data_IF_389111424479
#
_entry.id   IF_389111424479
#
_cell.length_a   1.000
_cell.length_b   1.000
_cell.length_c   1.000
_cell.angle_alpha   90.00
_cell.angle_beta   90.00
_cell.angle_gamma   90.00
#
_symmetry.space_group_name_H-M   'P 1'
#
loop_
_entity.id
_entity.type
_entity.pdbx_description
1 polymer ?
#
# COMPACT_ATOMS: atom_id res chain seq x y z
N UNK A 1 -24.75 -24.47 15.26
CA UNK A 1 -25.12 -23.33 14.06
C UNK A 1 -24.37 -22.08 14.60
N UNK A 2 -22.54 -22.17 14.10
CA UNK A 2 -21.88 -21.17 14.14
C UNK A 2 -22.05 -19.93 13.20
N UNK A 3 -22.16 -18.93 13.44
CA UNK A 3 -22.79 -17.87 12.52
C UNK A 3 -22.33 -17.37 11.64
N UNK A 4 -23.02 -17.83 10.28
CA UNK A 4 -23.15 -16.91 9.01
C UNK A 4 -22.44 -15.85 8.51
N UNK A 5 -22.05 -15.25 9.04
CA UNK A 5 -21.06 -14.08 8.70
C UNK A 5 -19.87 -13.77 8.49
N UNK A 6 -20.26 -13.96 6.58
CA UNK A 6 -19.27 -13.50 5.49
C UNK A 6 -18.85 -12.37 5.81
N UNK A 7 -17.62 -11.90 6.44
CA UNK A 7 -17.14 -10.58 6.69
C UNK A 7 -17.41 -10.15 5.01
N UNK A 8 -17.95 -8.59 5.27
CA UNK A 8 -18.26 -7.88 3.77
C UNK A 8 -16.44 -7.92 3.18
N UNK A 9 -17.01 -8.05 1.50
CA UNK A 9 -15.41 -8.16 0.78
C UNK A 9 -14.69 -6.42 1.13
N UNK A 10 -13.11 -6.50 1.56
CA UNK A 10 -13.20 -5.12 1.43
C UNK A 10 -13.20 -4.48 -0.14
N UNK A 11 -13.31 -3.07 -0.03
CA UNK A 11 -13.02 -2.63 -1.38
C UNK A 11 -11.60 -1.96 -1.25
N UNK A 12 -11.06 -1.90 -2.40
CA UNK A 12 -9.58 -1.00 -2.94
C UNK A 12 -9.28 -0.08 -1.99
N UNK A 13 -10.54 0.79 -1.46
CA UNK A 13 -10.12 1.78 -0.25
C UNK A 13 -10.18 1.63 0.72
N UNK A 14 -10.54 0.37 1.49
CA UNK A 14 -10.21 -0.38 2.49
C UNK A 14 -8.72 -0.70 2.41
N UNK A 15 -8.66 -1.93 1.56
CA UNK A 15 -7.33 -2.07 1.59
C UNK A 15 -6.06 -0.80 1.92
N UNK A 16 -6.22 0.30 1.17
CA UNK A 16 -5.42 1.24 1.21
C UNK A 16 -5.25 1.78 2.42
N UNK A 17 -6.66 2.32 2.95
CA UNK A 17 -6.50 2.42 4.44
C UNK A 17 -6.04 1.55 5.46
N UNK A 18 -6.05 0.16 5.84
CA UNK A 18 -5.71 -0.61 6.07
C UNK A 18 -4.23 -1.11 6.32
N UNK A 19 -3.68 -0.59 4.87
CA UNK A 19 -2.34 -0.89 4.52
C UNK A 19 -1.36 0.32 5.67
N UNK A 20 -2.24 2.26 5.17
CA UNK A 20 -1.70 2.88 5.60
C UNK A 20 -1.75 2.65 7.37
N UNK A 21 -2.62 2.55 8.02
CA UNK A 21 -2.93 2.24 9.47
C UNK A 21 -1.25 1.01 9.90
N UNK A 22 -1.45 0.06 8.97
CA UNK A 22 -0.18 -0.65 9.64
C UNK A 22 1.11 -0.05 9.48
N UNK A 23 1.41 0.77 7.90
CA UNK A 23 2.71 1.68 7.92
C UNK A 23 2.70 2.28 8.83
N UNK A 24 1.92 3.52 9.44
CA UNK A 24 1.81 4.25 10.89
C UNK A 24 2.47 3.68 11.75
N UNK A 25 1.77 2.35 12.29
CA UNK A 25 2.36 1.00 13.38
C UNK A 25 3.61 1.12 13.24
N UNK A 26 3.98 0.39 12.19
CA UNK A 26 5.73 0.19 11.68
C UNK A 26 6.20 1.43 11.98
N UNK A 27 5.89 2.56 11.83
CA UNK A 27 6.60 3.56 11.39
C UNK A 27 6.87 4.12 13.00
N UNK A 28 5.78 4.19 13.58
CA UNK A 28 5.90 4.63 15.73
C UNK A 28 6.79 3.39 15.80
N UNK A 29 6.82 2.33 15.91
CA UNK A 29 7.24 1.05 16.90
C UNK A 29 8.65 0.69 16.64
N UNK A 30 9.89 1.35 17.09
CA UNK A 30 11.28 1.44 17.30
C UNK A 30 11.64 0.55 18.28
N UNK A 31 10.22 0.85 19.59
CA UNK A 31 11.16 0.41 20.71
C UNK A 31 10.59 -0.46 21.98
N UNK A 32 8.85 -0.64 21.85
CA UNK A 32 7.69 -0.56 22.58
C UNK A 32 7.20 -2.31 23.06
N UNK A 33 7.30 -2.63 22.05
CA UNK A 33 6.36 -4.06 22.12
C UNK A 33 6.75 -5.26 21.93
N UNK A 34 6.33 -6.66 22.47
CA UNK A 34 6.94 -7.39 21.56
C UNK A 34 7.54 -8.54 20.51
N UNK A 35 8.42 -8.58 20.46
CA UNK A 35 8.14 -9.39 19.04
C UNK A 35 7.44 -9.68 18.56
N UNK A 36 6.68 -10.61 19.11
CA UNK A 36 5.84 -11.53 18.47
C UNK A 36 4.27 -10.61 17.48
N UNK A 37 3.91 -9.72 18.86
CA UNK A 37 3.08 -8.48 17.67
C UNK A 37 3.37 -7.64 16.82
N UNK A 38 5.10 -7.58 17.13
CA UNK A 38 5.63 -6.74 16.02
C UNK A 38 5.64 -7.50 14.40
N UNK A 39 5.92 -8.69 14.17
CA UNK A 39 5.96 -9.84 13.40
C UNK A 39 4.40 -9.94 12.78
N UNK A 40 3.06 -10.16 13.74
CA UNK A 40 1.93 -10.31 13.58
C UNK A 40 1.97 -9.10 12.50
N UNK A 41 2.24 -7.54 12.81
CA UNK A 41 1.68 -6.81 11.66
C UNK A 41 2.35 -6.30 11.04
N UNK A 42 3.69 -6.85 11.09
CA UNK A 42 4.71 -6.97 9.41
C UNK A 42 3.88 -8.32 8.51
N UNK A 43 3.33 -9.39 8.60
CA UNK A 43 2.73 -10.37 8.32
C UNK A 43 1.47 -9.86 7.58
N UNK A 44 0.50 -8.88 7.83
CA UNK A 44 -0.48 -7.97 7.69
C UNK A 44 -0.35 -7.19 6.74
N UNK A 45 0.67 -6.61 7.20
CA UNK A 45 1.45 -5.35 6.28
C UNK A 45 1.95 -5.93 4.35
N UNK A 46 2.42 -6.74 4.54
CA UNK A 46 3.24 -7.99 3.28
C UNK A 46 1.85 -8.75 3.19
N UNK A 47 0.75 -9.14 3.75
CA UNK A 47 -0.79 -9.30 3.22
C UNK A 47 -1.22 -8.13 2.32
N UNK A 48 -1.84 -7.22 2.74
CA UNK A 48 -2.33 -6.13 2.55
C UNK A 48 -1.28 -5.43 1.21
N UNK A 49 0.04 -5.52 1.09
CA UNK A 49 0.73 -4.78 -0.01
C UNK A 49 0.33 -6.32 -1.28
N UNK A 50 0.47 -7.65 -0.83
CA UNK A 50 0.11 -8.39 -1.99
C UNK A 50 -1.19 -8.16 -2.16
N UNK A 51 -1.85 -7.73 -1.89
CA UNK A 51 -3.88 -7.47 -1.99
C UNK A 51 -3.49 -5.98 -3.14
N UNK A 52 -3.32 -4.91 -2.44
CA UNK A 52 -2.96 -4.39 -3.31
C UNK A 52 -2.32 -4.56 -4.36
N UNK A 53 -1.17 -5.23 -4.79
CA UNK A 53 -0.75 -5.67 -6.00
C UNK A 53 -1.54 -6.10 -7.12
N UNK A 54 -2.60 -7.74 -6.25
CA UNK A 54 -3.53 -8.60 -6.85
C UNK A 54 -4.44 -7.09 -7.37
N UNK A 55 -4.89 -6.02 -7.00
CA UNK A 55 -6.05 -5.18 -7.62
C UNK A 55 -5.06 -4.25 -8.77
N UNK A 56 -4.06 -4.02 -8.87
CA UNK A 56 -3.53 -3.57 -10.16
C UNK A 56 -2.90 -3.99 -11.28
N UNK A 57 -3.25 -5.67 -10.69
CA UNK A 57 -2.03 -6.41 -12.23
C UNK A 57 -3.48 -7.60 -12.46
N UNK A 58 -4.55 -7.97 -11.73
CA UNK A 58 -4.98 -9.02 -11.42
C UNK A 58 -4.29 -10.42 -10.77
N UNK A 59 -4.97 -11.63 -10.51
CA UNK A 59 -4.46 -12.86 -10.52
C UNK A 59 -4.87 -14.07 -11.28
N UNK A 60 -4.79 -15.25 -11.16
CA UNK A 60 -4.83 -16.12 -12.29
C UNK A 60 -6.14 -16.65 -12.12
N UNK A 61 -6.98 -15.53 -11.30
CA UNK A 61 -8.49 -16.03 -11.67
C UNK A 61 -9.02 -14.95 -12.40
N UNK A 62 -8.40 -13.94 -12.45
CA UNK A 62 -8.86 -12.53 -12.66
C UNK A 62 -8.34 -11.14 -13.29
N UNK A 63 -8.52 -10.53 -14.02
CA UNK A 63 -7.63 -9.63 -14.62
C UNK A 63 -8.12 -8.15 -14.03
N UNK A 64 -7.12 -7.02 -14.10
CA UNK A 64 -7.30 -5.86 -13.04
C UNK A 64 -8.54 -5.07 -13.47
N UNK A 65 -9.23 -4.81 -12.92
CA UNK A 65 -10.54 -3.76 -13.01
C UNK A 65 -10.27 -2.40 -12.73
N UNK A 66 -10.30 -1.38 -13.75
CA UNK A 66 -9.86 -0.08 -14.10
C UNK A 66 -10.32 0.56 -12.62
N UNK A 67 -12.16 0.59 -12.62
CA UNK A 67 -12.30 1.06 -11.45
C UNK A 67 -11.58 1.01 -10.27
N UNK A 68 -11.34 0.39 -9.88
CA UNK A 68 -11.01 -0.67 -8.90
C UNK A 68 -9.61 -0.33 -8.67
N UNK A 69 -9.11 -0.44 -10.01
CA UNK A 69 -7.40 0.67 -9.66
C UNK A 69 -7.16 2.21 -9.49
N UNK A 70 -8.39 2.71 -10.19
CA UNK A 70 -8.23 4.07 -10.46
C UNK A 70 -9.01 4.44 -8.78
N UNK A 71 -10.15 3.87 -8.26
CA UNK A 71 -10.44 4.13 -6.75
C UNK A 71 -8.95 3.75 -5.56
N UNK A 72 -8.53 2.88 -5.99
CA UNK A 72 -6.75 2.69 -5.40
C UNK A 72 -5.83 3.74 -5.22
N UNK A 73 -5.86 3.93 -6.50
CA UNK A 73 -4.77 4.99 -7.10
C UNK A 73 -5.02 6.43 -6.10
N UNK A 74 -6.55 6.61 -6.65
CA UNK A 74 -6.85 8.07 -5.59
C UNK A 74 -6.94 7.83 -4.15
N UNK A 75 -7.13 6.95 -3.28
CA UNK A 75 -7.05 6.84 -2.13
C UNK A 75 -5.40 7.06 -1.70
N UNK A 76 -4.96 5.94 -2.60
CA UNK A 76 -3.48 6.04 -2.40
C UNK A 76 -2.46 7.25 -1.66
N UNK A 77 -2.97 8.05 -2.91
CA UNK A 77 -2.05 9.70 -3.07
C UNK A 77 -2.78 10.44 -1.93
N UNK A 78 -4.03 10.58 -2.06
CA UNK A 78 -4.86 11.51 -1.31
C UNK A 78 -4.15 11.62 0.27
N UNK A 79 -3.86 10.39 1.03
CA UNK A 79 -3.53 10.18 2.25
C UNK A 79 -2.45 10.45 2.70
N UNK A 80 -1.44 10.20 1.40
CA UNK A 80 0.25 10.22 2.00
C UNK A 80 1.04 9.28 2.06
N UNK A 81 0.11 7.92 1.87
CA UNK A 81 0.33 6.21 1.49
C UNK A 81 1.59 6.56 0.88
N UNK A 82 2.08 6.73 -0.06
CA UNK A 82 3.56 6.92 -0.34
C UNK A 82 4.79 7.24 0.24
N UNK A 83 4.31 8.41 1.16
CA UNK A 83 5.26 8.99 1.88
C UNK A 83 5.94 7.67 3.05
N UNK A 84 4.48 7.46 3.99
CA UNK A 84 5.15 6.43 4.54
C UNK A 84 5.34 5.23 4.26
N UNK A 85 4.84 4.47 2.76
CA UNK A 85 5.67 3.46 2.53
C UNK A 85 7.43 3.90 2.43
N UNK A 86 7.14 4.69 1.64
CA UNK A 86 9.22 4.80 1.62
C UNK A 86 9.93 5.12 2.79
N UNK A 87 9.37 5.23 3.51
CA UNK A 87 9.83 5.54 5.40
C UNK A 87 9.98 4.42 5.65
N UNK A 88 8.85 3.59 5.50
CA UNK A 88 8.73 2.40 6.40
C UNK A 88 9.80 1.23 5.33
N UNK A 89 9.83 1.23 4.12
CA UNK A 89 10.53 0.12 2.89
C UNK A 89 12.34 -0.54 3.67
N UNK A 90 12.70 0.70 4.57
CA UNK A 90 14.23 -0.10 5.09
C UNK A 90 13.67 -1.62 5.93
N UNK A 91 12.51 -1.17 7.13
CA UNK A 91 12.11 -1.85 7.77
C UNK A 91 11.14 -3.25 7.29
N UNK A 92 10.93 -3.84 5.98
CA UNK A 92 10.09 -4.40 5.08
C UNK A 92 11.62 -5.52 4.83
N UNK A 93 10.83 -6.83 5.03
CA UNK A 93 11.42 -7.96 4.23
C UNK A 93 11.55 -7.37 2.82
N UNK A 94 12.46 -8.31 2.40
CA UNK A 94 12.96 -8.33 0.71
C UNK A 94 11.76 -8.51 -0.04
N UNK A 95 11.11 -9.62 0.35
CA UNK A 95 9.46 -9.86 -0.94
C UNK A 95 8.74 -8.41 -0.59
N UNK A 96 8.19 -8.20 0.58
CA UNK A 96 6.94 -7.55 0.66
C UNK A 96 7.77 -6.06 -0.08
N UNK A 97 8.98 -5.47 -0.02
CA UNK A 97 9.67 -4.39 -0.52
C UNK A 97 9.54 -4.86 -2.37
N UNK A 98 9.54 -6.13 -3.02
CA UNK A 98 9.48 -6.21 -4.32
C UNK A 98 8.32 -5.96 -4.59
N UNK A 99 7.07 -6.73 -3.66
CA UNK A 99 5.56 -6.38 -4.21
C UNK A 99 5.66 -4.52 -4.03
N UNK A 100 6.10 -3.64 -3.10
CA UNK A 100 5.19 -2.33 -2.53
C UNK A 100 6.08 -1.71 -4.01
N UNK A 101 7.52 -2.28 -4.20
CA UNK A 101 8.27 -1.70 -5.59
C UNK A 101 7.21 -1.44 -6.93
N UNK A 102 6.91 -3.09 -7.18
CA UNK A 102 5.78 -3.32 -8.56
C UNK A 102 4.15 -2.16 -7.96
N UNK A 103 4.17 -2.49 -6.60
CA UNK A 103 2.64 -1.21 -6.39
C UNK A 103 2.80 -0.08 -6.84
N UNK A 104 4.13 1.06 -6.40
CA UNK A 104 4.78 1.96 -6.40
C UNK A 104 4.43 2.37 -8.08
N UNK A 105 5.02 1.39 -9.00
CA UNK A 105 5.64 1.52 -10.21
C UNK A 105 4.13 1.65 -11.01
N UNK A 106 3.41 0.46 -10.64
CA UNK A 106 1.64 0.75 -11.19
C UNK A 106 1.43 2.07 -10.95
N UNK A 107 1.13 2.14 -10.16
CA UNK A 107 0.69 3.30 -9.47
C UNK A 107 0.93 4.64 -9.94
N UNK A 108 2.17 5.30 -10.12
CA UNK A 108 2.72 5.69 -11.19
C UNK A 108 2.44 6.28 -12.67
N UNK A 109 1.89 5.19 -13.06
CA UNK A 109 1.55 4.97 -14.61
C UNK A 109 0.01 5.24 -15.00
N UNK A 110 -0.41 4.86 -13.98
CA UNK A 110 -2.31 5.21 -13.44
C UNK A 110 -2.46 6.33 -14.00
N UNK A 111 -3.67 6.41 -14.60
CA UNK A 111 -4.49 7.73 -15.42
C UNK A 111 -5.79 7.63 -15.02
N UNK A 112 -6.03 8.56 -13.85
CA UNK A 112 -7.44 8.31 -13.43
C UNK A 112 -8.01 9.71 -14.07
N UNK A 113 -9.47 9.85 -14.59
CA UNK A 113 -9.84 10.93 -15.12
C UNK A 113 -8.74 11.84 -16.02
N UNK A 114 -7.82 11.06 -17.19
CA UNK A 114 -7.34 11.39 -17.91
C UNK A 114 -6.10 12.11 -16.94
N UNK A 115 -6.06 12.12 -15.85
CA UNK A 115 -4.73 12.85 -15.09
C UNK A 115 -3.31 11.29 -14.09
N UNK A 116 -2.35 12.06 -14.45
CA UNK A 116 -1.10 11.20 -13.75
C UNK A 116 -1.59 11.65 -11.88
N UNK A 117 -2.43 10.97 -11.07
CA UNK A 117 -2.09 11.51 -9.56
C UNK A 117 -1.09 11.60 -9.07
N UNK A 118 0.03 10.57 -9.10
CA UNK A 118 0.98 10.81 -8.91
C UNK A 118 2.14 11.88 -9.25
N UNK A 119 1.73 12.11 -10.68
CA UNK A 119 3.02 13.27 -10.76
C UNK A 119 2.28 14.39 -9.76
N UNK A 120 1.37 14.88 -9.77
CA UNK A 120 0.55 16.21 -9.05
C UNK A 120 0.97 15.88 -7.51
N UNK A 121 1.18 14.97 -6.93
CA UNK A 121 1.32 14.23 -5.68
C UNK A 121 2.97 14.56 -5.91
N UNK A 122 3.94 14.11 -6.60
CA UNK A 122 5.23 14.53 -6.59
C UNK A 122 6.00 15.69 -6.74
N UNK A 123 5.07 16.05 -7.06
CA UNK A 123 5.41 17.93 -7.66
C UNK A 123 5.36 18.60 -5.99
N UNK A 124 4.88 18.27 -5.03
CA UNK A 124 3.92 18.60 -4.40
C UNK A 124 5.08 18.04 -3.20
N UNK A 125 5.86 16.69 -3.63
CA UNK A 125 6.20 16.54 -2.23
C UNK A 125 7.80 15.68 -2.89
N UNK A 126 8.47 17.13 -2.94
CA UNK A 126 9.60 16.80 -3.84
C UNK A 126 10.86 16.10 -2.99
N UNK A 127 11.02 16.43 -2.19
CA UNK A 127 12.03 16.15 -0.61
C UNK A 127 11.49 14.16 -0.90
N UNK A 128 10.42 13.59 -0.99
CA UNK A 128 10.43 12.35 -1.39
C UNK A 128 11.68 11.73 -2.37
N UNK A 129 12.40 12.24 -3.12
CA UNK A 129 13.21 12.33 -4.04
C UNK A 129 14.32 11.99 -3.29
N UNK A 130 15.10 12.75 -2.69
CA UNK A 130 16.24 13.28 -1.27
C UNK A 130 15.66 11.66 -0.89
N UNK A 131 14.76 11.77 -0.18
CA UNK A 131 14.61 10.08 0.91
C UNK A 131 14.98 8.89 0.44
N UNK A 132 14.17 8.90 -1.24
CA UNK A 132 14.64 7.81 -1.89
C UNK A 132 16.09 7.25 -2.52
N UNK A 133 16.63 8.48 -2.93
CA UNK A 133 18.01 8.90 -3.29
C UNK A 133 19.02 8.12 -2.06
N UNK A 134 18.82 8.52 -1.10
CA UNK A 134 19.59 8.38 0.73
C UNK A 134 20.11 6.72 0.83
N UNK A 135 18.71 6.28 0.25
CA UNK A 135 18.49 4.55 0.80
C UNK A 135 17.85 4.21 1.65
#
# INVERSE_FOLDING_TARGET
MKGLFKSKPRTPVDVVRQTRDLLIYVDRSSSSLSDSKREEKMAELAKNTRELKSILYGNSESEPVSEACAQLTQEFFRENTLRLLIICLPKLNLETRKDATQVVANLQRQQVNSRLIASDYLEKNTDLLDILIAG
#
